data_IF_304790847142
#
_entry.id   IF_304790847142
#
_cell.length_a   1.000
_cell.length_b   1.000
_cell.length_c   1.000
_cell.angle_alpha   90.00
_cell.angle_beta   90.00
_cell.angle_gamma   90.00
#
_symmetry.space_group_name_H-M   'P 1'
#
loop_
_entity.id
_entity.type
_entity.pdbx_description
1 polymer ?
#
# COMPACT_ATOMS: atom_id res chain seq x y z
N UNK A 1 3.35 79.68 -34.05
CA UNK A 1 2.84 78.64 -33.32
C UNK A 1 3.93 77.68 -33.21
N UNK A 2 4.42 77.68 -32.10
CA UNK A 2 5.52 76.56 -31.31
C UNK A 2 4.95 75.67 -30.88
N UNK A 3 5.01 74.04 -31.86
CA UNK A 3 4.67 72.98 -31.44
C UNK A 3 5.58 71.95 -30.65
N UNK A 4 5.63 71.66 -29.20
CA UNK A 4 6.17 70.94 -28.52
C UNK A 4 5.74 69.49 -28.42
N UNK A 5 7.07 69.05 -28.89
CA UNK A 5 6.51 67.66 -29.31
C UNK A 5 6.97 67.26 -27.54
N UNK A 6 5.98 66.47 -26.90
CA UNK A 6 6.18 65.46 -25.81
C UNK A 6 7.68 64.15 -26.08
N UNK A 7 8.62 64.33 -25.38
CA UNK A 7 9.43 63.37 -25.16
C UNK A 7 8.59 61.62 -24.27
N UNK A 8 8.32 60.88 -24.41
CA UNK A 8 8.21 59.37 -23.86
C UNK A 8 9.05 58.76 -24.11
N UNK A 9 9.88 59.04 -22.69
CA UNK A 9 11.33 57.75 -22.10
C UNK A 9 10.50 56.87 -22.01
N UNK A 10 10.57 55.66 -22.73
CA UNK A 10 10.36 54.31 -22.78
C UNK A 10 11.23 53.49 -21.43
N UNK A 11 10.58 53.50 -20.61
CA UNK A 11 11.27 52.31 -19.51
C UNK A 11 11.34 50.65 -20.15
N UNK A 12 12.04 50.29 -20.49
CA UNK A 12 12.43 49.08 -21.02
C UNK A 12 12.60 48.55 -19.58
N UNK A 13 11.20 47.85 -19.11
CA UNK A 13 12.07 46.95 -17.95
C UNK A 13 12.59 45.60 -18.42
N UNK A 14 13.82 45.17 -18.21
CA UNK A 14 14.39 44.17 -18.17
C UNK A 14 13.96 43.18 -17.23
N UNK A 15 13.04 42.10 -17.67
CA UNK A 15 12.74 41.08 -16.89
C UNK A 15 13.50 39.65 -16.86
N UNK A 16 14.41 39.84 -16.63
CA UNK A 16 15.65 38.64 -16.68
C UNK A 16 14.90 37.69 -15.73
N UNK A 17 14.79 36.14 -16.52
CA UNK A 17 14.61 35.37 -16.03
C UNK A 17 14.61 34.81 -14.58
N UNK A 18 13.40 34.56 -13.46
CA UNK A 18 13.74 34.08 -11.86
C UNK A 18 14.35 32.96 -11.89
N UNK A 19 15.67 33.13 -11.76
CA UNK A 19 15.58 31.74 -11.60
C UNK A 19 14.62 30.81 -10.66
N UNK A 20 13.66 29.85 -10.69
CA UNK A 20 13.27 29.07 -9.74
C UNK A 20 13.91 27.76 -9.06
N UNK A 21 14.08 28.48 -7.60
CA UNK A 21 14.53 27.83 -7.09
C UNK A 21 14.40 25.99 -7.11
N UNK A 22 15.35 25.05 -7.17
CA UNK A 22 14.59 23.54 -7.04
C UNK A 22 14.24 22.97 -5.57
N UNK A 23 12.70 22.65 -6.27
CA UNK A 23 11.73 22.14 -5.14
C UNK A 23 13.06 21.76 -3.87
N UNK A 24 12.75 21.81 -2.52
CA UNK A 24 12.80 21.35 -1.57
C UNK A 24 12.76 19.80 -1.32
N UNK A 25 13.75 18.96 -1.08
CA UNK A 25 13.99 17.65 -0.83
C UNK A 25 13.15 17.09 0.25
N UNK A 26 12.50 15.93 -0.22
CA UNK A 26 11.33 15.83 0.91
C UNK A 26 12.20 15.11 2.13
N UNK A 27 11.60 14.95 3.49
CA UNK A 27 12.36 14.88 4.32
C UNK A 27 11.88 13.58 4.91
N UNK A 28 12.62 12.01 4.38
CA UNK A 28 12.08 10.78 5.20
C UNK A 28 12.73 10.77 6.26
N UNK A 29 11.64 9.91 7.39
CA UNK A 29 12.25 8.86 8.33
C UNK A 29 12.21 7.99 8.15
N UNK A 30 13.20 7.07 8.27
CA UNK A 30 12.82 5.60 8.04
C UNK A 30 13.06 4.77 9.32
N UNK A 31 11.95 4.00 9.71
CA UNK A 31 11.69 3.33 11.33
C UNK A 31 11.89 1.63 10.50
N UNK A 32 12.78 1.30 10.73
CA UNK A 32 12.64 -0.40 10.52
C UNK A 32 12.81 -1.27 11.70
N UNK A 33 12.74 -0.74 12.76
CA UNK A 33 12.45 -1.22 14.12
C UNK A 33 11.32 -2.75 13.93
N UNK A 34 12.30 -4.05 14.79
CA UNK A 34 11.00 -5.31 15.34
C UNK A 34 11.30 -5.59 16.49
N UNK A 35 10.05 -5.20 16.98
CA UNK A 35 10.06 -6.55 18.11
C UNK A 35 9.37 -7.65 17.97
N UNK A 36 10.07 -8.69 18.36
CA UNK A 36 9.76 -9.81 18.02
C UNK A 36 10.90 -10.82 16.56
N UNK A 37 9.83 -10.79 15.48
CA UNK A 37 10.49 -11.61 14.40
C UNK A 37 11.49 -10.46 13.08
N UNK A 38 12.21 -10.38 13.30
CA UNK A 38 13.41 -9.85 12.25
C UNK A 38 13.59 -10.17 11.01
N UNK A 39 12.82 -9.44 10.14
CA UNK A 39 13.28 -9.61 8.55
C UNK A 39 14.79 -9.56 8.49
N UNK A 40 15.01 -10.33 7.06
CA UNK A 40 16.54 -10.22 6.62
C UNK A 40 16.98 -8.70 6.32
N UNK A 41 16.11 -7.97 5.62
CA UNK A 41 15.92 -6.92 4.87
C UNK A 41 16.59 -5.69 6.31
N UNK A 42 15.94 -5.65 7.01
CA UNK A 42 15.90 -4.85 8.36
C UNK A 42 16.95 -5.10 9.28
N UNK A 43 17.85 -6.39 9.26
CA UNK A 43 19.09 -6.76 10.33
C UNK A 43 20.10 -6.11 10.26
N UNK A 44 20.37 -5.85 11.10
CA UNK A 44 21.82 -5.22 10.91
C UNK A 44 22.42 -6.26 11.01
N UNK A 45 24.00 -5.69 10.44
CA UNK A 45 25.47 -6.54 9.74
C UNK A 45 25.83 -6.99 11.87
N UNK A 46 26.13 -8.71 11.78
CA UNK A 46 26.40 -8.66 12.55
C UNK A 46 27.99 -8.32 13.37
N UNK A 47 28.20 -7.93 14.87
CA UNK A 47 28.60 -6.72 15.49
C UNK A 47 29.27 -5.27 15.10
N UNK A 48 28.16 -4.94 14.39
CA UNK A 48 28.09 -3.90 13.84
C UNK A 48 26.54 -2.61 13.84
N UNK A 49 27.32 -1.52 14.75
CA UNK A 49 25.74 -0.22 14.29
C UNK A 49 25.93 0.18 12.92
N UNK A 50 26.33 -0.76 11.42
CA UNK A 50 25.96 0.06 10.32
C UNK A 50 24.41 -0.69 9.92
N UNK A 51 24.51 0.10 8.55
CA UNK A 51 23.07 -0.03 7.68
C UNK A 51 22.41 -1.11 7.87
N UNK A 52 21.47 -1.26 7.96
CA UNK A 52 20.77 -2.54 6.87
C UNK A 52 20.81 -2.63 5.79
N UNK A 53 20.16 -3.70 5.07
CA UNK A 53 20.05 -4.01 3.14
C UNK A 53 19.13 -3.16 3.04
N UNK A 54 18.16 -2.87 3.92
CA UNK A 54 16.78 -1.66 3.18
C UNK A 54 17.24 0.17 3.09
N UNK A 55 18.60 0.15 4.88
CA UNK A 55 18.31 1.39 5.01
C UNK A 55 19.22 2.14 4.07
N UNK A 56 20.04 0.82 3.25
CA UNK A 56 21.21 1.31 2.50
C UNK A 56 20.13 1.19 0.85
N UNK A 57 19.84 0.90 0.49
CA UNK A 57 18.75 0.75 -0.57
C UNK A 57 18.13 2.29 -0.47
N UNK A 58 17.30 2.57 0.24
CA UNK A 58 16.79 3.94 0.61
C UNK A 58 17.69 4.76 0.23
N UNK A 59 19.42 4.95 0.95
CA UNK A 59 19.60 5.93 0.91
C UNK A 59 20.64 5.91 -0.49
N UNK A 60 20.49 4.69 -1.43
CA UNK A 60 20.99 4.87 -3.08
C UNK A 60 19.82 5.39 -3.68
N UNK A 61 18.57 5.17 -3.07
CA UNK A 61 17.28 5.45 -3.95
C UNK A 61 17.64 7.26 -3.79
N UNK A 62 17.67 7.60 -2.53
CA UNK A 62 17.75 9.40 -2.32
C UNK A 62 18.88 9.59 -3.09
N UNK A 63 20.22 9.10 -3.27
CA UNK A 63 21.16 9.56 -3.71
C UNK A 63 21.04 9.46 -5.12
N UNK A 64 20.73 8.46 -5.65
CA UNK A 64 20.30 8.01 -7.46
C UNK A 64 19.52 9.25 -7.59
N UNK A 65 18.56 9.71 -7.05
CA UNK A 65 17.14 10.88 -7.83
C UNK A 65 17.48 11.79 -7.19
N UNK A 66 17.69 12.37 -6.51
CA UNK A 66 17.88 13.09 -5.27
C UNK A 66 16.81 14.35 -4.74
N UNK A 67 15.58 13.47 -4.63
CA UNK A 67 14.12 13.25 -4.84
C UNK A 67 14.36 13.96 -3.06
N UNK A 68 14.37 12.99 -2.24
CA UNK A 68 14.45 12.57 -0.72
C UNK A 68 15.87 13.07 -0.05
N UNK A 69 15.72 13.53 1.15
CA UNK A 69 16.70 12.53 2.22
C UNK A 69 16.07 11.90 3.48
N UNK A 70 17.20 10.67 3.66
CA UNK A 70 16.88 10.02 4.54
C UNK A 70 17.02 9.87 5.89
N UNK A 71 16.51 9.84 7.05
CA UNK A 71 17.32 9.79 8.61
C UNK A 71 16.60 7.77 8.69
N UNK A 72 17.73 7.22 9.06
CA UNK A 72 17.24 6.02 9.54
C UNK A 72 17.42 5.61 10.98
N UNK A 73 16.26 5.19 11.54
CA UNK A 73 16.59 4.35 12.64
C UNK A 73 15.83 2.57 13.08
N UNK A 74 16.24 2.10 14.14
CA UNK A 74 15.66 1.20 14.91
C UNK A 74 14.92 1.61 16.27
N UNK A 75 14.82 3.21 16.70
CA UNK A 75 14.30 3.30 17.83
C UNK A 75 12.84 3.97 17.55
N UNK A 76 11.50 3.29 17.19
CA UNK A 76 10.41 4.76 17.70
C UNK A 76 10.27 5.13 18.77
N UNK A 77 11.10 5.59 19.40
CA UNK A 77 11.03 6.59 20.59
C UNK A 77 10.86 7.91 20.53
N UNK A 78 12.16 7.89 19.01
CA UNK A 78 12.42 8.77 18.37
C UNK A 78 11.20 9.66 17.34
N UNK A 79 10.33 9.36 17.59
CA UNK A 79 8.88 9.30 16.60
C UNK A 79 8.42 10.52 17.80
N UNK A 80 8.72 11.52 17.80
CA UNK A 80 7.70 13.07 19.00
C UNK A 80 7.16 13.75 17.89
N UNK A 81 6.12 14.72 18.55
CA UNK A 81 5.90 16.02 18.44
C UNK A 81 6.63 16.92 17.30
N UNK A 82 7.88 17.15 18.45
CA UNK A 82 9.29 18.00 17.65
C UNK A 82 9.48 17.12 16.81
N UNK A 83 10.12 15.76 16.54
CA UNK A 83 10.81 14.98 15.41
C UNK A 83 9.90 15.44 14.04
N UNK A 84 8.53 15.44 14.42
CA UNK A 84 7.37 15.51 12.95
C UNK A 84 7.55 16.73 12.43
N UNK A 85 7.94 17.67 13.35
CA UNK A 85 8.41 19.34 12.26
C UNK A 85 9.30 18.95 11.07
N UNK A 86 10.59 18.53 11.43
CA UNK A 86 11.75 17.99 10.61
C UNK A 86 11.37 16.99 9.04
N UNK A 87 10.19 15.88 9.26
CA UNK A 87 9.82 14.86 8.62
C UNK A 87 8.62 15.61 7.83
N UNK A 88 8.71 14.61 6.73
CA UNK A 88 7.47 15.26 5.43
C UNK A 88 6.94 14.13 5.06
N UNK A 89 7.52 12.54 5.37
CA UNK A 89 7.34 11.77 5.45
C UNK A 89 7.98 10.56 6.15
N UNK A 90 6.88 9.55 7.09
CA UNK A 90 7.57 8.49 7.63
C UNK A 90 7.13 6.81 6.84
N UNK A 91 8.30 6.28 6.91
CA UNK A 91 8.47 5.26 6.09
C UNK A 91 8.67 3.91 7.83
N UNK A 92 7.45 2.88 7.49
CA UNK A 92 7.38 2.02 8.27
C UNK A 92 8.21 0.32 7.78
N UNK A 93 8.96 -0.09 7.90
CA UNK A 93 9.17 -1.61 7.71
C UNK A 93 9.21 -1.97 9.04
N UNK A 94 8.34 -2.65 9.90
CA UNK A 94 8.40 -2.81 11.06
C UNK A 94 7.61 -4.23 11.95
N UNK A 95 8.07 -4.46 13.20
CA UNK A 95 7.14 -5.55 13.18
C UNK A 95 6.71 -5.47 14.84
N UNK A 96 5.55 -6.13 15.06
CA UNK A 96 4.99 -5.96 17.10
C UNK A 96 5.06 -5.29 17.53
N UNK A 97 4.92 -5.52 19.06
CA UNK A 97 4.75 -3.94 19.56
C UNK A 97 5.62 -2.86 19.99
N UNK A 98 5.51 -1.64 19.03
CA UNK A 98 6.51 -0.62 18.70
C UNK A 98 6.33 0.34 20.19
N UNK A 99 7.35 0.86 20.74
CA UNK A 99 6.98 1.61 21.67
C UNK A 99 7.06 2.88 21.92
N UNK A 100 5.84 2.97 20.81
CA UNK A 100 5.36 4.32 20.79
C UNK A 100 4.36 5.14 21.89
N UNK A 101 4.53 6.01 22.00
CA UNK A 101 3.43 6.35 23.21
C UNK A 101 1.84 6.63 22.64
N UNK A 102 0.88 6.30 23.59
CA UNK A 102 -0.58 6.75 23.03
C UNK A 102 -0.54 8.85 22.44
N UNK A 103 0.36 9.66 23.34
CA UNK A 103 0.47 11.07 22.84
C UNK A 103 1.09 11.03 21.63
N UNK A 104 2.38 10.63 21.34
CA UNK A 104 3.05 10.01 20.21
C UNK A 104 2.54 9.87 18.63
N UNK A 105 1.64 8.31 19.07
CA UNK A 105 0.83 8.24 17.88
C UNK A 105 -0.55 9.09 17.75
N UNK A 106 -1.16 9.45 18.78
CA UNK A 106 -2.34 10.96 18.22
C UNK A 106 -1.07 11.94 17.51
N UNK A 107 -0.14 12.59 17.81
CA UNK A 107 0.38 13.26 16.93
C UNK A 107 0.75 12.98 15.40
N UNK A 108 0.80 11.46 15.80
CA UNK A 108 0.80 10.90 13.83
C UNK A 108 0.43 11.34 12.66
N UNK A 109 -0.88 10.76 13.86
CA UNK A 109 -2.48 10.68 13.13
C UNK A 109 -3.16 12.23 12.86
N UNK A 110 -2.64 13.34 13.58
CA UNK A 110 -2.86 14.42 13.66
C UNK A 110 -1.97 15.56 12.07
N UNK A 111 -0.66 14.98 12.36
CA UNK A 111 0.16 15.40 11.31
C UNK A 111 0.02 14.50 10.06
N UNK A 112 -0.71 13.56 10.11
CA UNK A 112 -0.74 13.35 8.38
C UNK A 112 -2.63 13.78 8.27
N UNK A 113 -3.38 14.29 8.89
CA UNK A 113 -4.44 14.08 8.88
C UNK A 113 -4.28 16.19 8.47
N UNK A 114 -3.79 16.77 8.76
CA UNK A 114 -3.50 17.97 8.45
C UNK A 114 -2.82 18.11 7.13
N UNK A 115 -2.43 16.83 6.28
CA UNK A 115 -1.40 17.36 5.11
C UNK A 115 0.07 17.63 5.28
N UNK A 116 0.69 17.81 6.81
CA UNK A 116 1.72 17.84 7.19
C UNK A 116 2.80 17.08 6.64
N UNK A 117 2.49 15.52 6.39
CA UNK A 117 2.75 14.52 6.43
C UNK A 117 2.37 13.12 5.79
N UNK A 118 3.37 12.29 4.93
CA UNK A 118 2.50 11.00 4.73
C UNK A 118 3.42 10.08 5.58
N UNK A 119 2.85 8.82 5.07
CA UNK A 119 2.78 7.55 5.42
C UNK A 119 3.55 6.69 4.69
N UNK A 120 4.28 5.70 4.95
CA UNK A 120 4.32 4.56 3.75
C UNK A 120 5.15 3.24 4.82
N UNK A 121 3.94 2.44 4.58
CA UNK A 121 4.05 1.18 4.86
C UNK A 121 4.29 -0.36 4.20
N UNK A 122 5.70 -0.84 4.56
CA UNK A 122 6.46 -1.72 3.59
C UNK A 122 6.14 -2.69 4.32
N UNK A 123 6.32 -3.93 3.31
CA UNK A 123 5.95 -5.64 4.20
C UNK A 123 5.45 -5.70 5.05
N UNK A 124 6.15 -5.80 5.96
CA UNK A 124 5.84 -6.05 7.66
C UNK A 124 4.64 -5.56 8.06
N UNK A 125 4.78 -3.87 7.94
CA UNK A 125 4.60 -2.39 8.62
C UNK A 125 3.29 -3.18 8.71
N UNK A 126 2.40 -3.52 8.33
CA UNK A 126 0.93 -4.68 8.57
C UNK A 126 0.87 -5.69 9.92
N UNK A 127 1.95 -6.34 10.18
CA UNK A 127 2.10 -7.05 11.38
C UNK A 127 2.96 -6.28 12.73
N UNK A 128 2.81 -4.48 12.86
CA UNK A 128 2.63 -3.58 13.77
C UNK A 128 1.41 -3.30 14.44
N UNK A 129 1.77 -3.73 16.02
CA UNK A 129 0.37 -3.15 16.69
C UNK A 129 0.68 -2.68 18.23
N UNK A 130 -0.15 -2.05 19.01
CA UNK A 130 0.23 -2.48 20.30
C UNK A 130 -1.14 -2.09 20.87
N UNK A 131 -1.02 -1.84 22.04
CA UNK A 131 -2.49 -1.31 22.95
C UNK A 131 -2.74 -0.11 22.73
N UNK A 132 -3.78 0.39 22.17
CA UNK A 132 -3.94 1.86 22.01
C UNK A 132 -5.29 2.47 22.53
N UNK A 133 -5.05 2.82 23.70
CA UNK A 133 -6.36 3.46 24.63
C UNK A 133 -6.46 5.34 24.59
N UNK A 134 -5.44 5.84 23.07
CA UNK A 134 -5.94 6.92 23.15
C UNK A 134 -6.86 7.73 21.69
N UNK A 135 -6.78 8.87 21.44
CA UNK A 135 -7.98 9.14 20.16
C UNK A 135 -7.69 8.80 19.25
N UNK A 136 -8.80 8.84 18.06
CA UNK A 136 -8.29 8.42 16.66
C UNK A 136 -8.25 7.08 16.28
N UNK A 137 -7.33 6.57 15.57
CA UNK A 137 -7.15 5.41 14.93
C UNK A 137 -6.31 4.15 15.99
N UNK A 138 -6.85 3.03 16.26
CA UNK A 138 -5.44 2.19 16.12
C UNK A 138 -4.86 2.52 14.85
N UNK A 139 -3.56 2.07 15.25
CA UNK A 139 -2.07 1.63 14.27
C UNK A 139 -2.75 0.41 13.44
N UNK A 140 -3.72 -0.68 13.18
CA UNK A 140 -4.18 -1.30 12.22
C UNK A 140 -5.11 -0.86 11.43
N UNK A 141 -5.69 -0.29 11.97
CA UNK A 141 -7.20 0.70 11.77
C UNK A 141 -6.58 2.02 10.62
N UNK A 142 -5.57 2.39 10.91
CA UNK A 142 -4.95 3.29 10.00
C UNK A 142 -4.11 2.94 9.18
N UNK A 143 -3.72 1.96 9.49
CA UNK A 143 -2.99 1.36 8.07
C UNK A 143 -3.39 0.34 7.21
N UNK A 144 -4.81 0.19 7.53
CA UNK A 144 -5.70 -0.35 7.25
C UNK A 144 -5.48 -2.15 6.89
N UNK A 145 -5.43 -3.01 7.64
CA UNK A 145 -4.69 -4.11 7.75
C UNK A 145 -3.76 -4.49 8.84
N UNK A 146 -4.01 -5.81 9.31
CA UNK A 146 -3.52 -6.73 10.41
C UNK A 146 -3.15 -7.73 9.85
N UNK A 147 -2.42 -8.23 10.83
CA UNK A 147 -1.41 -9.35 9.85
C UNK A 147 -2.10 -10.45 10.15
N UNK A 148 -2.34 -11.72 9.23
CA UNK A 148 -3.52 -12.70 9.87
C UNK A 148 -3.27 -13.78 9.16
N UNK A 149 -1.41 -14.09 8.87
CA UNK A 149 -0.67 -15.18 8.38
C UNK A 149 -0.23 -14.33 6.66
N UNK A 150 0.35 -15.77 6.54
CA UNK A 150 1.54 -15.31 4.90
C UNK A 150 1.65 -17.07 4.55
N UNK A 151 0.44 -17.34 4.01
CA UNK A 151 0.20 -18.48 3.31
C UNK A 151 1.21 -18.55 2.03
N UNK A 152 1.75 -17.17 1.19
CA UNK A 152 2.82 -17.36 0.67
C UNK A 152 3.99 -17.36 1.00
N UNK A 153 4.80 -17.63 1.15
CA UNK A 153 6.08 -17.83 2.21
C UNK A 153 7.52 -17.22 1.15
N UNK A 154 8.11 -16.89 1.93
CA UNK A 154 9.35 -16.06 1.23
C UNK A 154 9.66 -17.20 -0.06
N UNK A 155 10.04 -16.50 -1.08
CA UNK A 155 10.16 -16.97 -2.18
C UNK A 155 8.86 -18.29 -2.98
N UNK A 156 7.67 -17.89 -2.74
CA UNK A 156 6.93 -18.50 -3.35
C UNK A 156 6.39 -17.75 -4.70
N UNK A 157 6.36 -18.44 -5.88
CA UNK A 157 5.91 -17.80 -7.00
C UNK A 157 4.44 -17.35 -6.54
N UNK A 158 4.25 -16.26 -6.94
CA UNK A 158 2.73 -15.36 -6.90
C UNK A 158 2.72 -14.35 -8.65
N UNK A 159 1.49 -14.13 -8.74
CA UNK A 159 0.82 -13.54 -10.09
C UNK A 159 0.41 -12.24 -9.56
N UNK A 160 0.73 -11.21 -9.51
CA UNK A 160 0.17 -10.17 -9.79
C UNK A 160 -0.66 -8.75 -10.24
N UNK A 161 -1.37 -8.65 -9.98
CA UNK A 161 -2.20 -7.22 -11.05
C UNK A 161 -2.69 -5.87 -10.47
N UNK A 162 -1.91 -5.69 -11.61
CA UNK A 162 -2.65 -3.94 -10.73
C UNK A 162 -4.63 -3.79 -11.44
N UNK A 163 -4.82 -3.02 -10.10
CA UNK A 163 -6.43 -2.35 -10.01
C UNK A 163 -6.09 -0.90 -10.47
N UNK A 164 -7.33 -0.63 -10.11
CA UNK A 164 -7.27 1.06 -9.94
C UNK A 164 -7.13 1.85 -11.21
N UNK A 165 -7.31 1.36 -12.40
CA UNK A 165 -6.84 1.72 -14.18
C UNK A 165 -7.92 2.84 -13.78
N UNK A 166 -7.76 3.82 -14.79
CA UNK A 166 -8.40 4.93 -14.66
C UNK A 166 -9.57 4.46 -15.98
N UNK A 167 -10.78 4.54 -15.51
CA UNK A 167 -11.65 4.85 -16.91
C UNK A 167 -11.44 5.57 -17.91
N UNK A 168 -11.11 4.94 -19.02
CA UNK A 168 -10.14 5.18 -20.08
C UNK A 168 -9.05 4.48 -20.21
N UNK A 169 -8.39 4.07 -20.02
CA UNK A 169 -7.59 2.69 -19.72
C UNK A 169 -5.99 3.09 -19.32
N UNK A 170 -5.97 4.09 -18.54
CA UNK A 170 -4.35 4.43 -18.25
C UNK A 170 -4.30 4.10 -16.85
N UNK A 171 -2.63 3.87 -16.30
CA UNK A 171 -2.21 3.49 -15.30
C UNK A 171 -2.38 4.36 -14.22
N UNK A 172 -2.85 3.92 -12.47
CA UNK A 172 -2.84 4.67 -11.97
C UNK A 172 -1.09 5.42 -11.84
N UNK A 173 -1.03 6.58 -11.53
CA UNK A 173 0.44 7.60 -11.90
C UNK A 173 0.97 6.72 -10.20
N UNK A 174 0.23 6.62 -9.42
CA UNK A 174 1.11 5.66 -8.25
C UNK A 174 1.55 4.35 -8.36
N UNK A 175 0.88 3.97 -9.32
CA UNK A 175 1.35 1.86 -9.60
C UNK A 175 1.77 2.15 -11.19
N UNK A 176 2.61 3.09 -11.25
CA UNK A 176 3.51 2.75 -12.95
C UNK A 176 4.71 2.13 -12.92
N UNK A 177 5.23 1.75 -11.93
CA UNK A 177 6.51 1.24 -11.46
C UNK A 177 6.62 -0.73 -12.14
N UNK A 178 5.22 -1.06 -11.67
CA UNK A 178 5.57 -2.42 -12.07
C UNK A 178 4.16 -2.67 -13.67
N UNK A 179 4.72 -4.07 -14.36
CA UNK A 179 3.40 -4.07 -15.52
C UNK A 179 2.10 -4.25 -15.10
N UNK A 180 1.32 -3.93 -16.17
CA UNK A 180 -0.21 -4.37 -15.83
C UNK A 180 -0.43 -5.59 -14.61
N UNK A 181 -0.10 -7.18 -15.04
CA UNK A 181 0.16 -7.92 -14.91
C UNK A 181 1.91 -8.80 -14.68
N UNK A 182 2.07 -9.46 -13.36
CA UNK A 182 3.16 -9.57 -13.56
C UNK A 182 3.37 -10.86 -12.46
N UNK A 183 4.89 -11.85 -12.48
CA UNK A 183 4.83 -12.64 -11.86
C UNK A 183 5.94 -12.56 -11.27
N UNK A 184 6.30 -13.15 -9.85
CA UNK A 184 7.31 -12.21 -8.90
C UNK A 184 7.30 -13.84 -7.99
N UNK A 185 8.49 -13.81 -7.21
CA UNK A 185 9.27 -14.76 -5.81
C UNK A 185 9.00 -13.80 -4.58
N UNK A 186 8.15 -14.06 -3.94
CA UNK A 186 7.80 -13.09 -2.56
C UNK A 186 6.99 -13.48 -1.47
N UNK A 187 7.31 -13.12 0.15
CA UNK A 187 6.53 -13.12 0.72
C UNK A 187 5.23 -12.40 0.74
N UNK A 188 4.28 -13.00 0.66
CA UNK A 188 2.82 -12.04 1.10
C UNK A 188 2.18 -12.53 2.08
N UNK A 189 1.21 -11.39 2.90
CA UNK A 189 0.46 -11.41 4.18
C UNK A 189 -0.96 -11.55 3.40
N UNK A 190 -1.63 -12.23 4.36
CA UNK A 190 -3.34 -11.75 4.33
C UNK A 190 -3.58 -11.25 5.57
N UNK A 191 -4.66 -10.41 5.60
CA UNK A 191 -4.72 -9.32 6.63
C UNK A 191 -6.82 -9.58 7.02
N UNK A 192 -7.12 -9.39 8.50
CA UNK A 192 -7.79 -9.04 8.60
C UNK A 192 -8.19 -7.55 9.22
N UNK A 193 -9.17 -6.90 9.59
CA UNK A 193 -9.57 -5.63 9.70
C UNK A 193 -9.24 -4.53 8.67
N UNK A 194 -9.39 -5.40 7.39
CA UNK A 194 -9.43 -5.08 5.92
C UNK A 194 -10.88 -4.06 5.59
N UNK A 195 -10.55 -2.59 5.48
CA UNK A 195 -11.90 -2.02 5.22
C UNK A 195 -11.83 -1.36 3.38
N UNK A 196 -12.59 -2.26 2.81
CA UNK A 196 -11.92 -1.72 1.44
C UNK A 196 -13.06 -0.79 1.11
N UNK A 197 -13.43 -0.10 1.88
CA UNK A 197 -14.21 1.17 2.07
C UNK A 197 -13.64 2.29 2.17
N UNK A 198 -12.18 2.38 2.75
CA UNK A 198 -11.55 3.39 3.50
C UNK A 198 -9.96 3.03 2.52
N UNK A 199 -9.76 2.44 1.52
CA UNK A 199 -8.71 2.58 0.88
C UNK A 199 -8.77 2.48 -1.06
N UNK A 200 -7.96 2.64 -1.62
CA UNK A 200 -8.10 2.24 -3.13
C UNK A 200 -6.79 0.86 -3.22
N UNK A 201 -7.17 -0.37 -3.26
CA UNK A 201 -6.27 -0.74 -3.53
C UNK A 201 -5.75 -0.91 -5.45
N UNK A 202 -4.02 -0.90 -5.21
CA UNK A 202 -3.85 -0.42 -6.76
C UNK A 202 -3.21 -2.17 -6.65
N UNK A 203 -2.70 -3.47 -6.21
CA UNK A 203 -2.27 -4.10 -6.60
C UNK A 203 -3.22 -5.53 -6.03
N UNK A 204 -3.20 -6.58 -6.70
CA UNK A 204 -3.92 -7.76 -5.78
C UNK A 204 -3.11 -9.06 -6.49
N UNK A 205 -3.05 -10.40 -5.77
CA UNK A 205 -3.16 -11.56 -6.10
C UNK A 205 -4.34 -11.93 -7.08
N UNK A 206 -3.32 -12.25 -8.49
CA UNK A 206 -3.89 -13.30 -9.59
C UNK A 206 -3.99 -14.60 -9.17
N UNK A 207 -5.60 -15.65 -8.43
CA UNK A 207 -5.34 -16.61 -8.28
C UNK A 207 -5.54 -17.85 -9.90
N UNK A 208 -5.92 -17.24 -10.73
CA UNK A 208 -6.14 -17.97 -12.61
C UNK A 208 -4.73 -18.55 -12.60
N UNK A 209 -3.70 -18.31 -12.33
CA UNK A 209 -2.63 -19.05 -12.34
C UNK A 209 -1.15 -19.71 -11.64
N UNK A 210 -2.36 -19.31 -10.53
CA UNK A 210 -1.33 -19.97 -9.29
C UNK A 210 -2.17 -21.24 -8.83
N UNK A 211 -0.83 -21.66 -8.23
CA UNK A 211 -1.26 -23.21 -7.28
C UNK A 211 -1.67 -22.89 -6.18
N UNK A 212 -0.88 -22.18 -5.13
CA UNK A 212 -1.27 -21.70 -3.87
C UNK A 212 -2.62 -20.49 -4.08
N UNK A 213 -3.83 -20.81 -3.27
CA UNK A 213 -5.39 -19.69 -3.49
C UNK A 213 -6.00 -20.03 -2.76
N UNK A 214 -6.43 -18.44 -2.29
CA UNK A 214 -7.65 -18.12 -1.24
C UNK A 214 -8.58 -18.07 -2.04
N UNK A 215 -9.74 -18.36 -1.54
CA UNK A 215 -11.63 -17.81 -2.04
C UNK A 215 -11.67 -16.55 -1.63
N UNK A 216 -10.87 -15.43 -1.32
CA UNK A 216 -11.05 -14.08 -0.45
C UNK A 216 -10.25 -12.95 -1.42
N UNK A 217 -10.19 -12.16 -1.56
CA UNK A 217 -9.48 -10.91 -1.89
C UNK A 217 -8.12 -10.60 -0.98
N UNK A 218 -6.79 -10.57 -1.87
CA UNK A 218 -5.81 -10.71 -1.63
C UNK A 218 -5.07 -9.09 -1.68
N UNK A 219 -4.97 -7.82 -1.13
CA UNK A 219 -4.58 -7.22 -1.58
C UNK A 219 -2.81 -6.89 -1.42
N UNK A 220 -1.81 -6.61 -2.54
CA UNK A 220 -0.23 -6.38 -2.65
C UNK A 220 -0.08 -5.04 -2.73
N UNK A 221 -0.97 -4.08 -2.67
CA UNK A 221 -0.43 -2.64 -2.61
C UNK A 221 -1.82 -1.93 -2.55
N UNK A 222 -1.84 -1.08 -1.53
CA UNK A 222 -2.76 0.47 -1.99
C UNK A 222 -2.85 1.35 -1.52
N UNK A 223 -3.57 2.38 -1.08
CA UNK A 223 -3.82 3.89 -0.87
C UNK A 223 -5.03 4.15 -0.26
N UNK A 224 -4.36 5.11 1.09
CA UNK A 224 -5.68 5.78 1.80
C UNK A 224 -5.07 7.03 1.56
N UNK A 225 -6.03 8.11 1.86
CA UNK A 225 -6.21 9.63 2.06
C UNK A 225 -6.95 9.43 3.65
N UNK A 226 -6.17 10.15 4.49
CA UNK A 226 -6.80 10.76 5.83
C UNK A 226 -6.24 11.94 6.18
N UNK A 227 -7.58 12.79 6.50
CA UNK A 227 -7.51 14.24 6.31
C UNK A 227 -6.94 14.83 4.69
N UNK A 228 -5.94 15.49 4.95
CA UNK A 228 -5.55 15.82 3.88
C UNK A 228 -4.17 15.31 3.67
N UNK A 229 -3.56 14.31 4.34
CA UNK A 229 -2.54 13.34 4.10
C UNK A 229 -2.65 11.84 3.59
N UNK A 230 -1.86 11.48 3.16
CA UNK A 230 -1.63 10.39 1.99
C UNK A 230 -0.54 9.16 2.85
N UNK A 231 -1.45 7.98 2.90
CA UNK A 231 -0.58 6.57 2.92
C UNK A 231 -0.85 6.02 1.72
N UNK A 232 0.22 5.21 1.63
CA UNK A 232 0.95 4.42 0.80
C UNK A 232 1.35 2.51 1.70
N UNK A 233 0.82 1.87 0.98
CA UNK A 233 1.28 0.49 1.90
C UNK A 233 1.39 -0.77 0.39
N UNK A 234 2.56 -1.39 0.37
CA UNK A 234 3.05 -2.71 -0.35
C UNK A 234 3.59 -3.88 0.63
N UNK A 235 3.08 -4.84 0.43
CA UNK A 235 2.97 -5.96 1.16
C UNK A 235 4.59 -7.13 0.36
N UNK A 236 5.46 -6.33 -0.76
CA UNK A 236 6.04 -6.53 -0.66
C UNK A 236 7.64 -6.15 -0.02
N UNK A 237 8.79 -6.74 -0.16
CA UNK A 237 10.14 -6.28 0.46
C UNK A 237 10.79 -7.13 1.31
N UNK A 238 9.66 -8.52 1.48
CA UNK A 238 10.59 -9.30 2.80
C UNK A 238 11.69 -9.56 1.94
N UNK A 239 12.00 -10.02 1.07
CA UNK A 239 13.29 -11.04 0.44
C UNK A 239 14.34 -10.27 0.07
N UNK A 240 15.47 -9.72 0.69
CA UNK A 240 16.53 -8.86 0.35
C UNK A 240 16.87 -8.79 -1.49
N UNK A 241 16.56 -9.85 -2.22
CA UNK A 241 16.36 -9.23 -3.64
C UNK A 241 16.09 -8.31 -4.06
N UNK A 242 14.21 -8.61 -3.64
CA UNK A 242 13.67 -6.91 -3.88
C UNK A 242 13.53 -5.98 -3.52
N UNK A 243 14.57 -5.56 -2.78
CA UNK A 243 15.74 -3.86 -2.70
C UNK A 243 16.26 -3.95 -3.03
N UNK A 244 16.76 -4.80 -4.48
CA UNK A 244 17.53 -4.42 -5.17
C UNK A 244 17.11 -4.50 -6.73
N UNK A 245 15.67 -4.90 -6.83
CA UNK A 245 14.75 -4.52 -8.14
C UNK A 245 14.44 -3.51 -8.23
N UNK A 246 15.09 -3.10 -9.75
CA UNK A 246 14.78 -1.94 -10.13
C UNK A 246 13.23 -0.96 -10.37
N UNK A 247 12.20 -2.06 -9.97
CA UNK A 247 10.72 -1.35 -9.72
C UNK A 247 10.15 -1.73 -8.92
N UNK A 248 10.68 -2.50 -7.50
CA UNK A 248 10.64 -1.94 -6.11
C UNK A 248 10.62 -0.75 -6.03
N UNK A 249 12.23 -0.66 -6.31
CA UNK A 249 13.31 0.45 -6.02
C UNK A 249 12.29 2.13 -6.55
N UNK A 250 12.02 1.87 -7.95
CA UNK A 250 10.74 2.58 -8.66
C UNK A 250 9.28 2.95 -7.72
N UNK A 251 8.49 2.01 -7.20
CA UNK A 251 7.71 2.08 -6.25
C UNK A 251 7.77 2.89 -5.33
N UNK A 252 8.76 2.49 -4.44
CA UNK A 252 9.16 3.25 -3.11
C UNK A 252 9.18 4.88 -3.73
N UNK A 253 10.23 4.93 -4.69
CA UNK A 253 10.28 6.51 -4.94
C UNK A 253 9.08 7.60 -5.18
N UNK A 254 7.92 6.43 -5.50
CA UNK A 254 6.86 6.77 -6.35
C UNK A 254 6.20 6.78 -5.12
N UNK A 255 6.05 5.72 -4.22
CA UNK A 255 5.20 6.03 -3.02
C UNK A 255 5.68 7.72 -2.05
N UNK A 256 6.80 7.84 -1.68
CA UNK A 256 7.61 8.61 -1.19
C UNK A 256 7.18 10.34 -1.72
N UNK A 257 7.28 10.13 -3.07
CA UNK A 257 6.55 11.56 -3.63
C UNK A 257 5.19 12.15 -3.46
N UNK A 258 4.14 10.47 -3.97
CA UNK A 258 3.03 10.76 -4.09
C UNK A 258 2.38 11.24 -2.31
N UNK A 259 2.68 10.63 -1.23
CA UNK A 259 3.04 10.92 -0.04
C UNK A 259 3.05 12.12 0.36
N UNK A 260 4.51 13.08 0.12
CA UNK A 260 4.76 13.93 -0.14
C UNK A 260 4.00 14.77 -0.90
N UNK A 261 3.06 14.91 -1.54
CA UNK A 261 2.30 15.41 -2.11
C UNK A 261 2.82 16.30 -3.39
N UNK A 262 4.25 15.37 -4.16
CA UNK A 262 4.91 15.09 -5.27
C UNK A 262 4.51 15.07 -6.10
N UNK A 263 3.49 14.22 -6.21
CA UNK A 263 3.41 13.27 -7.46
C UNK A 263 1.88 12.96 -7.73
N UNK A 264 0.88 13.26 -9.01
CA UNK A 264 -0.06 13.24 -8.95
C UNK A 264 -0.89 11.60 -8.12
N UNK A 265 -2.08 11.85 -8.13
CA UNK A 265 -2.04 10.02 -7.93
C UNK A 265 -3.54 9.92 -7.23
N UNK A 266 -4.57 9.12 -7.42
CA UNK A 266 -6.12 8.88 -6.69
C UNK A 266 -6.02 8.39 -5.09
N UNK A 267 -6.35 8.79 -4.13
CA UNK A 267 -6.38 7.52 -3.40
C UNK A 267 -7.77 7.33 -3.09
N UNK A 268 -9.12 7.71 -3.98
CA UNK A 268 -10.27 7.36 -3.70
C UNK A 268 -10.77 6.00 -3.48
N UNK A 269 -11.31 5.51 -2.74
CA UNK A 269 -11.33 4.07 -2.59
C UNK A 269 -11.95 3.20 -3.54
N UNK A 270 -11.57 2.32 -3.83
CA UNK A 270 -12.47 1.37 -5.23
C UNK A 270 -13.26 0.30 -4.83
N UNK A 271 -14.26 0.18 -3.80
CA UNK A 271 -14.75 -1.12 -3.28
C UNK A 271 -15.28 -1.69 -3.94
N UNK A 272 -16.22 -1.59 -4.70
CA UNK A 272 -16.65 -1.93 -6.17
C UNK A 272 -15.50 -3.14 -7.53
N UNK A 273 -15.11 -2.54 -6.93
CA UNK A 273 -13.57 -3.24 -8.09
C UNK A 273 -12.71 -4.37 -7.16
N UNK A 274 -12.86 -4.01 -5.91
CA UNK A 274 -12.10 -5.12 -4.54
C UNK A 274 -12.81 -6.00 -4.81
N UNK A 275 -14.33 -5.51 -4.34
CA UNK A 275 -15.56 -6.79 -4.39
C UNK A 275 -15.56 -7.82 -5.86
N UNK A 276 -15.74 -7.24 -6.82
CA UNK A 276 -15.36 -8.09 -8.02
C UNK A 276 -13.72 -9.10 -7.70
N UNK A 277 -12.65 -8.25 -7.73
CA UNK A 277 -11.62 -9.05 -7.44
C UNK A 277 -11.73 -10.27 -6.39
N UNK A 278 -13.07 -9.99 -5.18
CA UNK A 278 -13.20 -10.92 -4.32
C UNK A 278 -14.09 -11.88 -5.07
N UNK A 279 -14.89 -12.00 -5.79
CA UNK A 279 -15.72 -13.03 -6.46
C UNK A 279 -14.64 -13.75 -7.46
N UNK A 280 -13.76 -12.73 -8.09
CA UNK A 280 -12.75 -13.38 -9.02
C UNK A 280 -11.93 -14.69 -8.23
N UNK A 281 -11.59 -13.78 -6.85
CA UNK A 281 -10.81 -15.21 -6.10
C UNK A 281 -11.44 -16.44 -5.69
N UNK A 282 -12.57 -16.02 -5.23
CA UNK A 282 -13.29 -17.37 -5.24
C UNK A 282 -13.63 -18.36 -6.66
N UNK A 283 -14.09 -18.02 -7.52
CA UNK A 283 -14.40 -18.41 -8.46
C UNK A 283 -12.60 -19.21 -9.24
N UNK A 284 -11.30 -18.48 -8.93
CA UNK A 284 -10.41 -18.87 -9.41
C UNK A 284 -9.95 -20.45 -8.17
N UNK A 285 -10.30 -20.26 -7.12
CA UNK A 285 -9.92 -20.92 -6.22
C UNK A 285 -11.21 -22.65 -6.75
N UNK A 286 -12.27 -22.53 -7.42
CA UNK A 286 -13.37 -23.52 -7.47
C UNK A 286 -12.60 -23.61 -8.77
N UNK A 287 -11.01 -23.84 -9.20
CA UNK A 287 -10.52 -24.06 -10.48
C UNK A 287 -11.16 -23.97 -11.36
N UNK A 288 -12.25 -23.07 -12.11
CA UNK A 288 -12.77 -22.11 -13.25
C UNK A 288 -11.40 -22.26 -14.37
N UNK A 289 -12.03 -21.88 -15.56
CA UNK A 289 -10.65 -21.42 -16.71
C UNK A 289 -11.18 -20.30 -16.28
N UNK A 290 -9.65 -19.29 -16.37
CA UNK A 290 -9.80 -17.80 -16.68
C UNK A 290 -11.05 -17.20 -17.64
N UNK A 291 -11.13 -17.64 -19.17
CA UNK A 291 -12.21 -17.60 -19.45
C UNK A 291 -13.69 -17.16 -19.32
N UNK A 292 -13.50 -18.51 -18.58
CA UNK A 292 -15.13 -18.44 -17.62
C UNK A 292 -15.26 -17.49 -16.73
N UNK A 293 -13.90 -17.24 -15.99
CA UNK A 293 -14.07 -16.66 -14.74
C UNK A 293 -14.27 -14.63 -15.56
N UNK A 294 -13.57 -14.70 -16.21
CA UNK A 294 -13.84 -13.74 -16.79
C UNK A 294 -15.39 -13.12 -17.45
N UNK A 295 -15.99 -14.07 -17.84
CA UNK A 295 -17.33 -14.02 -18.74
C UNK A 295 -18.43 -13.73 -17.60
N UNK A 296 -18.24 -14.38 -16.50
CA UNK A 296 -18.85 -14.30 -15.52
C UNK A 296 -18.80 -12.90 -14.47
N UNK A 297 -17.42 -12.10 -14.10
CA UNK A 297 -17.41 -11.41 -13.90
C UNK A 297 -17.94 -9.91 -14.66
N UNK A 298 -18.23 -9.94 -16.10
CA UNK A 298 -18.33 -9.11 -16.87
C UNK A 298 -20.07 -9.13 -16.42
N UNK A 299 -20.70 -10.27 -15.94
CA UNK A 299 -22.12 -10.06 -15.43
C UNK A 299 -22.03 -9.59 -14.22
N UNK A 300 -21.21 -9.83 -13.17
CA UNK A 300 -21.54 -9.47 -11.93
C UNK A 300 -21.19 -8.07 -11.57
N UNK A 301 -20.29 -7.70 -12.99
CA UNK A 301 -19.83 -6.00 -13.04
C UNK A 301 -21.17 -4.93 -13.44
N UNK A 302 -22.09 -6.07 -13.56
CA UNK A 302 -23.59 -5.27 -13.75
C UNK A 302 -24.80 -5.26 -12.53
N UNK A 303 -24.38 -6.27 -11.43
CA UNK A 303 -24.90 -6.59 -10.56
C UNK A 303 -25.13 -5.70 -9.07
N UNK A 304 -26.12 -5.40 -8.82
CA UNK A 304 -26.65 -4.20 -7.56
C UNK A 304 -25.20 -3.98 -6.83
N UNK A 305 -24.95 -3.10 -6.04
CA UNK A 305 -23.36 -2.72 -5.49
C UNK A 305 -23.56 -3.32 -4.28
N UNK A 306 -24.94 -3.18 -3.78
CA UNK A 306 -24.85 -3.93 -1.89
C UNK A 306 -24.85 -5.32 -2.76
N UNK A 307 -25.61 -5.29 -3.23
CA UNK A 307 -25.63 -7.23 -3.26
C UNK A 307 -23.73 -7.73 -3.57
N UNK A 308 -23.02 -6.83 -4.83
CA UNK A 308 -21.50 -7.28 -4.67
C UNK A 308 -20.83 -7.20 -2.91
N UNK A 309 -20.83 -6.02 -2.51
CA UNK A 309 -20.52 -5.91 -1.70
C UNK A 309 -20.58 -6.36 -0.67
N UNK A 310 -22.15 -7.19 -0.43
CA UNK A 310 -22.41 -8.38 0.80
C UNK A 310 -21.93 -9.41 0.19
N UNK A 311 -21.30 -9.76 -1.10
CA UNK A 311 -21.24 -11.25 -1.43
C UNK A 311 -19.37 -10.98 -0.97
N UNK A 312 -19.01 -9.99 -1.47
CA UNK A 312 -17.63 -9.82 -1.46
C UNK A 312 -16.80 -10.06 0.52
N UNK A 313 -17.96 -9.36 1.26
CA UNK A 313 -17.68 -9.62 2.65
C UNK A 313 -17.98 -10.64 3.30
N UNK A 314 -18.91 -11.70 2.83
CA UNK A 314 -18.17 -13.22 3.04
C UNK A 314 -17.92 -14.14 2.76
N UNK A 315 -17.29 -13.55 1.29
CA UNK A 315 -15.62 -14.16 1.02
C UNK A 315 -14.79 -13.90 2.22
N UNK A 316 -14.74 -13.01 2.82
CA UNK A 316 -13.81 -12.17 3.47
C UNK A 316 -13.84 -13.52 4.87
N UNK A 317 -15.55 -13.60 5.60
CA UNK A 317 -15.60 -14.18 6.75
C UNK A 317 -15.19 -15.46 6.20
N UNK A 318 -14.95 -15.98 5.15
CA UNK A 318 -14.22 -17.28 4.84
C UNK A 318 -12.85 -17.65 5.72
N UNK A 319 -11.92 -16.60 6.29
CA UNK A 319 -10.91 -16.41 6.07
C UNK A 319 -10.59 -17.09 7.79
N UNK A 320 -11.14 -16.62 8.69
CA UNK A 320 -11.41 -16.72 10.14
C UNK A 320 -11.81 -18.76 10.21
N UNK A 321 -12.69 -19.27 9.49
CA UNK A 321 -12.97 -20.61 9.11
C UNK A 321 -11.65 -21.43 8.36
N UNK A 322 -10.79 -20.79 7.64
CA UNK A 322 -9.73 -22.02 7.17
C UNK A 322 -9.30 -21.96 8.34
N UNK A 323 -8.96 -23.59 8.01
CA UNK A 323 -8.21 -24.73 9.00
C UNK A 323 -6.55 -23.94 9.36
N UNK A 324 -6.12 -23.69 10.49
CA UNK A 324 -4.77 -23.52 11.25
C UNK A 324 -3.91 -24.21 10.83
N UNK A 325 -4.07 -25.75 10.79
CA UNK A 325 -3.42 -26.74 10.55
C UNK A 325 -3.94 -28.05 9.35
N UNK A 326 -2.95 -28.59 8.52
CA UNK A 326 -3.05 -29.50 7.28
C UNK A 326 -4.57 -30.38 8.11
N UNK A 327 -4.36 -30.64 9.41
CA UNK A 327 -5.41 -31.82 9.79
C UNK A 327 -6.55 -31.25 10.71
N UNK A 328 -6.78 -30.33 10.95
CA UNK A 328 -7.72 -29.60 11.20
C UNK A 328 -8.95 -29.80 10.63
N UNK A 329 -10.43 -29.91 11.27
CA UNK A 329 -11.75 -30.08 10.54
C UNK A 329 -11.80 -28.87 9.95
N UNK A 330 -11.78 -29.22 8.21
CA UNK A 330 -11.97 -28.39 7.01
C UNK A 330 -13.57 -27.62 6.85
N UNK A 331 -14.72 -29.12 7.46
CA UNK A 331 -16.24 -29.13 6.93
C UNK A 331 -16.95 -27.94 7.52
N UNK A 332 -16.42 -26.74 8.55
CA UNK A 332 -17.07 -25.28 8.52
C UNK A 332 -16.49 -24.60 7.79
N UNK A 333 -15.69 -24.49 6.65
CA UNK A 333 -15.26 -23.78 5.93
C UNK A 333 -15.71 -24.19 4.80
N UNK A 334 -15.72 -25.40 4.33
CA UNK A 334 -16.32 -25.90 3.29
C UNK A 334 -17.65 -25.54 2.73
N UNK A 335 -18.40 -25.61 3.92
CA UNK A 335 -19.67 -25.55 3.99
C UNK A 335 -19.95 -24.14 3.44
N UNK A 336 -19.25 -23.11 4.66
CA UNK A 336 -19.57 -21.51 4.08
C UNK A 336 -18.57 -21.35 2.57
N UNK A 337 -18.10 -22.05 2.34
CA UNK A 337 -17.86 -21.41 0.90
C UNK A 337 -17.94 -21.92 -0.27
N UNK A 338 -19.23 -23.42 -0.14
CA UNK A 338 -19.91 -23.52 -0.96
C UNK A 338 -20.94 -22.83 -1.10
N UNK A 339 -22.21 -22.46 -0.23
CA UNK A 339 -23.05 -21.51 0.15
C UNK A 339 -22.56 -20.21 -0.82
N UNK A 340 -21.48 -19.50 -0.52
CA UNK A 340 -21.07 -18.04 -1.30
C UNK A 340 -20.87 -18.56 -2.95
N UNK A 341 -19.67 -19.76 -3.10
CA UNK A 341 -20.01 -19.82 -4.30
C UNK A 341 -21.10 -20.54 -5.13
N UNK A 342 -21.96 -20.75 -4.99
CA UNK A 342 -23.61 -21.62 -5.48
C UNK A 342 -24.17 -20.64 -6.01
N UNK A 343 -24.51 -19.16 -4.92
CA UNK A 343 -24.71 -17.73 -5.11
C UNK A 343 -24.32 -17.48 -6.21
N UNK A 344 -23.04 -16.80 -5.99
CA UNK A 344 -21.85 -16.01 -7.23
C UNK A 344 -22.16 -16.76 -8.22
N UNK A 345 -22.44 -18.22 -8.53
CA UNK A 345 -22.64 -18.56 -9.92
C UNK A 345 -23.80 -18.78 -10.11
N UNK A 346 -25.22 -19.30 -9.40
CA UNK A 346 -26.07 -18.41 -9.73
C UNK A 346 -26.60 -17.26 -10.24
N UNK A 347 -26.02 -16.33 -9.93
CA UNK A 347 -26.49 -14.94 -9.48
C UNK A 347 -25.21 -14.62 -11.24
N UNK A 348 -23.81 -15.07 -11.54
CA UNK A 348 -23.38 -15.10 -12.70
C UNK A 348 -23.84 -16.08 -13.93
N UNK A 349 -24.65 -16.75 -13.46
CA UNK A 349 -25.39 -17.51 -14.45
C UNK A 349 -25.37 -17.04 -15.90
N UNK A 350 -25.96 -17.11 -17.00
CA UNK A 350 -26.71 -16.78 -17.94
C UNK A 350 -27.88 -17.51 -18.61
#
# INVERSE_FOLDING_TARGET
>A
MRRLLPLFAAVAALSGPVAQAAPAKIRVLYLDQSVGFVHKPVTRPANSNGPTPSEIALAEIAARTGAFTVESTQDARVITPQKLKDVDVLIFYTTGELPISAENWAAVQRWVESGKGGFVGLHSATDTHWDYSGPGLTYTAFINGKFAGHPWTQGTPITVQALGQKAGGGKDPVNTAWPARFTYAEEIYQYSDYDPTKVRALQALDFTDMALKRPWFVPVTWTRQIGQGRLFHTSLGHTPSTWNDPLYRAQILDAVRWTAHRKPGAAKPNPDEQALWALRSLLAYDGRPKAEIEARLTRLAKADPAWLSNAAARTAALRPLWPAKPDSDKAPFDTAYKAVLDEVVAKSGG
#
